data_IF_548087961627
#
_entry.id   IF_548087961627
#
_cell.length_a   1.000
_cell.length_b   1.000
_cell.length_c   1.000
_cell.angle_alpha   90.00
_cell.angle_beta   90.00
_cell.angle_gamma   90.00
#
_symmetry.space_group_name_H-M   'P 1'
#
loop_
_entity.id
_entity.type
_entity.pdbx_description
1 polymer ?
#
# COMPACT_ATOMS: atom_id res chain seq x y z
N UNK A 1 -13.56 -14.80 -10.99
CA UNK A 1 -14.59 -16.04 -10.19
C UNK A 1 -13.65 -17.00 -9.13
N UNK A 2 -13.72 -17.17 -8.03
CA UNK A 2 -13.17 -18.33 -7.43
C UNK A 2 -13.60 -19.54 -7.48
N UNK A 3 -13.05 -20.85 -7.94
CA UNK A 3 -13.45 -21.39 -8.44
C UNK A 3 -14.11 -22.62 -6.95
N UNK A 4 -14.99 -23.70 -6.98
CA UNK A 4 -15.55 -24.04 -5.68
C UNK A 4 -14.17 -25.19 -5.77
N UNK A 5 -13.24 -25.22 -4.75
CA UNK A 5 -11.93 -25.50 -4.52
C UNK A 5 -12.09 -26.43 -3.01
N UNK A 6 -11.23 -27.58 -3.43
CA UNK A 6 -11.04 -28.40 -2.76
C UNK A 6 -10.25 -27.88 -1.32
N UNK A 7 -10.43 -27.64 0.18
CA UNK A 7 -9.83 -27.70 1.01
C UNK A 7 -8.29 -28.04 1.12
N UNK A 8 -7.20 -27.33 1.24
CA UNK A 8 -5.55 -27.55 1.00
C UNK A 8 -5.49 -28.36 2.51
N UNK A 9 -6.14 -28.57 3.51
CA UNK A 9 -5.34 -28.48 4.60
C UNK A 9 -6.46 -30.53 4.34
N UNK A 10 -7.56 -30.56 4.71
CA UNK A 10 -8.42 -32.12 4.73
C UNK A 10 -8.60 -32.25 3.12
N UNK A 11 -8.33 -31.88 2.49
CA UNK A 11 -8.70 -32.50 0.83
C UNK A 11 -9.94 -32.35 0.74
N UNK A 12 -11.22 -32.06 1.40
CA UNK A 12 -12.44 -32.27 1.60
C UNK A 12 -13.02 -31.31 0.34
N UNK A 13 -14.34 -31.47 -0.56
CA UNK A 13 -14.71 -30.40 -1.23
C UNK A 13 -15.73 -29.43 -0.47
N UNK A 14 -15.20 -28.22 -0.70
CA UNK A 14 -15.31 -27.06 0.11
C UNK A 14 -16.94 -26.28 -0.58
N UNK A 15 -18.08 -25.95 -0.61
CA UNK A 15 -19.23 -25.64 -1.24
C UNK A 15 -18.77 -24.22 -1.45
N UNK A 16 -19.12 -24.00 -2.97
CA UNK A 16 -19.04 -22.30 -3.19
C UNK A 16 -19.99 -21.23 -2.45
N UNK A 17 -18.45 -20.09 -2.13
CA UNK A 17 -18.96 -19.36 -1.24
C UNK A 17 -18.91 -19.66 0.47
N UNK A 18 -18.17 -21.14 0.60
CA UNK A 18 -17.66 -20.86 1.95
C UNK A 18 -16.76 -20.16 2.35
N UNK A 19 -17.01 -19.12 3.47
CA UNK A 19 -15.69 -18.51 4.17
C UNK A 19 -14.57 -19.38 4.96
N UNK A 20 -15.40 -21.00 5.58
CA UNK A 20 -14.86 -21.56 6.65
C UNK A 20 -14.49 -23.14 5.97
N UNK A 21 -14.14 -24.04 5.73
CA UNK A 21 -14.04 -25.23 5.40
C UNK A 21 -14.87 -25.92 6.35
N UNK A 22 -15.83 -26.45 6.14
CA UNK A 22 -17.29 -26.87 7.50
C UNK A 22 -16.38 -28.62 8.05
N UNK A 23 -15.74 -28.89 7.27
CA UNK A 23 -14.72 -30.40 7.99
C UNK A 23 -13.63 -30.27 8.73
N UNK A 24 -12.41 -29.31 8.39
CA UNK A 24 -11.47 -28.71 9.18
C UNK A 24 -11.75 -27.82 10.14
N UNK A 25 -12.77 -26.39 9.73
CA UNK A 25 -12.69 -25.49 10.19
C UNK A 25 -11.58 -24.39 9.62
N UNK A 26 -10.73 -24.53 8.48
CA UNK A 26 -9.66 -23.95 8.06
C UNK A 26 -10.68 -22.59 7.13
N UNK A 27 -10.26 -21.41 7.55
CA UNK A 27 -10.66 -20.24 7.15
C UNK A 27 -9.51 -19.18 5.73
N UNK A 28 -9.62 -20.02 4.84
CA UNK A 28 -8.15 -19.62 3.74
C UNK A 28 -8.37 -18.03 3.37
N UNK A 29 -9.75 -17.57 3.54
CA UNK A 29 -10.37 -16.28 3.34
C UNK A 29 -9.68 -14.97 4.16
N UNK A 30 -9.88 -15.55 5.60
CA UNK A 30 -9.36 -14.80 7.01
C UNK A 30 -8.24 -13.88 6.69
N UNK A 31 -7.31 -14.82 5.94
CA UNK A 31 -5.65 -14.26 5.58
C UNK A 31 -5.54 -13.49 4.90
N UNK A 32 -5.94 -13.93 3.10
CA UNK A 32 -5.78 -13.13 2.56
C UNK A 32 -6.59 -11.54 2.31
N UNK A 33 -7.57 -11.31 3.05
CA UNK A 33 -8.58 -10.11 3.64
C UNK A 33 -7.38 -9.47 4.15
N UNK A 34 -7.25 -10.10 5.29
CA UNK A 34 -6.12 -9.29 6.25
C UNK A 34 -4.41 -8.74 5.43
N UNK A 35 -4.12 -9.48 4.75
CA UNK A 35 -3.00 -9.37 4.24
C UNK A 35 -3.48 -8.07 3.07
N UNK A 36 -4.50 -8.33 2.20
CA UNK A 36 -5.11 -7.11 1.26
C UNK A 36 -4.85 -5.66 2.25
N UNK A 37 -5.80 -5.90 3.58
CA UNK A 37 -5.83 -4.35 3.69
C UNK A 37 -4.84 -4.21 4.59
N UNK A 38 -3.46 -5.11 4.98
CA UNK A 38 -1.96 -4.65 5.70
C UNK A 38 -1.81 -4.04 4.42
N UNK A 39 -1.51 -4.32 3.18
CA UNK A 39 -0.90 -3.88 1.87
C UNK A 39 -1.75 -2.48 1.37
N UNK A 40 -3.14 -2.36 1.29
CA UNK A 40 -4.05 -1.21 1.19
C UNK A 40 -2.94 0.13 1.87
N UNK A 41 -2.98 -0.54 3.79
CA UNK A 41 -2.43 0.54 4.59
C UNK A 41 -1.49 1.23 4.55
N UNK A 42 -0.36 0.39 4.29
CA UNK A 42 0.87 0.49 3.89
C UNK A 42 0.74 1.09 2.78
N UNK A 43 0.62 0.94 1.68
CA UNK A 43 0.23 1.79 0.50
C UNK A 43 -0.06 3.55 0.56
N UNK A 44 -0.68 3.60 1.58
CA UNK A 44 -1.71 4.47 1.86
C UNK A 44 -0.63 5.70 2.89
N UNK A 45 0.19 4.82 3.78
CA UNK A 45 1.16 5.34 4.62
C UNK A 45 2.24 6.06 3.51
N UNK A 46 2.83 5.26 2.83
CA UNK A 46 3.47 5.83 1.72
C UNK A 46 3.12 7.14 0.65
N UNK A 47 1.61 6.70 0.58
CA UNK A 47 1.71 8.31 -0.65
C UNK A 47 1.37 9.24 0.22
N UNK A 48 0.76 9.21 1.76
CA UNK A 48 0.69 9.85 2.83
C UNK A 48 2.70 10.91 3.17
N UNK A 49 3.98 9.97 3.05
CA UNK A 49 4.49 11.10 3.60
C UNK A 49 5.97 11.10 2.19
N UNK A 50 5.11 10.38 1.15
CA UNK A 50 6.01 11.09 -0.62
C UNK A 50 5.48 12.26 -0.68
N UNK A 51 4.70 12.36 -0.51
CA UNK A 51 3.60 13.75 -1.11
C UNK A 51 4.61 14.92 -0.13
N UNK A 52 4.24 15.38 0.82
CA UNK A 52 5.24 16.53 1.47
C UNK A 52 6.42 16.52 1.47
N UNK A 53 6.47 15.19 1.14
CA UNK A 53 8.75 15.10 0.92
C UNK A 53 8.93 15.32 -0.21
N UNK A 54 7.67 15.73 -1.39
CA UNK A 54 8.13 15.90 -2.58
C UNK A 54 7.61 17.52 -2.72
N UNK A 55 6.53 17.84 -1.93
CA UNK A 55 6.43 19.27 -1.90
C UNK A 55 7.72 19.99 -1.30
N UNK A 56 8.51 19.54 -0.05
CA UNK A 56 9.76 20.33 0.53
C UNK A 56 10.66 19.87 -0.67
N UNK A 57 11.27 19.19 -1.31
CA UNK A 57 12.33 18.58 -2.17
C UNK A 57 12.21 20.52 -3.02
N UNK A 58 10.68 20.53 -3.83
CA UNK A 58 10.32 21.63 -4.38
C UNK A 58 10.36 23.35 -3.99
N UNK A 59 10.37 23.29 -2.93
CA UNK A 59 10.54 24.19 -2.18
C UNK A 59 12.16 24.79 -1.99
N UNK A 60 12.74 23.99 -1.67
CA UNK A 60 14.10 23.93 -1.63
C UNK A 60 14.88 24.29 -2.99
N UNK A 61 14.12 23.27 -3.93
CA UNK A 61 15.12 24.11 -5.25
C UNK A 61 14.39 25.39 -5.42
N UNK A 62 13.64 25.70 -5.47
CA UNK A 62 12.94 27.09 -6.13
C UNK A 62 13.40 27.72 -4.56
N UNK A 63 13.82 27.83 -3.36
CA UNK A 63 14.49 28.77 -2.53
C UNK A 63 16.08 28.50 -3.13
N UNK A 64 16.56 27.78 -2.79
CA UNK A 64 18.25 28.10 -3.91
C UNK A 64 17.92 28.87 -5.57
N UNK A 65 17.08 28.75 -6.45
CA UNK A 65 17.28 29.14 -7.65
C UNK A 65 17.10 30.97 -7.01
N UNK A 66 16.15 31.13 -5.90
CA UNK A 66 16.26 32.50 -5.86
C UNK A 66 17.15 33.04 -5.04
N UNK A 67 17.84 32.44 -4.53
CA UNK A 67 19.13 32.88 -3.74
C UNK A 67 20.18 33.24 -4.44
N UNK A 68 20.58 32.41 -5.94
CA UNK A 68 21.11 32.66 -6.69
C UNK A 68 21.11 34.21 -7.39
N UNK A 69 19.87 34.12 -7.48
CA UNK A 69 19.60 35.43 -8.56
C UNK A 69 20.16 36.78 -7.98
N UNK A 70 20.30 36.70 -6.54
CA UNK A 70 20.74 37.56 -5.13
C UNK A 70 22.09 37.96 -5.40
N UNK A 71 22.78 36.79 -5.63
CA UNK A 71 24.00 37.22 -5.35
C UNK A 71 25.08 37.90 -6.52
N UNK A 72 24.65 38.27 -7.33
CA UNK A 72 25.05 38.97 -8.73
C UNK A 72 24.85 40.74 -8.25
N UNK A 73 23.62 40.97 -7.71
CA UNK A 73 23.35 42.39 -7.43
C UNK A 73 24.28 43.33 -5.74
N UNK A 74 24.73 42.45 -5.02
CA UNK A 74 25.91 43.08 -3.93
C UNK A 74 27.20 43.27 -4.19
N UNK A 75 27.38 43.52 -5.37
CA UNK A 75 28.97 43.40 -6.03
C UNK A 75 28.96 43.91 -7.18
N UNK A 76 27.53 44.75 -7.80
CA UNK A 76 27.73 46.13 -8.45
C UNK A 76 28.06 47.50 -8.50
#
# INVERSE_FOLDING_TARGET
MSDGGTCPNCRESVPEGADVCPTCGLNPKGKLFQFALVVVMIGGLAMWLTIPGAVVIVLVGALLAVSSQVGPTIWA
#
